data_IF_469543441358
#
_entry.id   IF_469543441358
#
_cell.length_a   1.000
_cell.length_b   1.000
_cell.length_c   1.000
_cell.angle_alpha   90.00
_cell.angle_beta   90.00
_cell.angle_gamma   90.00
#
_symmetry.space_group_name_H-M   'P 1'
#
loop_
_entity.id
_entity.type
_entity.pdbx_description
1 polymer ?
#
# COMPACT_ATOMS: atom_id res chain seq x y z
N UNK A 1 5.19 9.46 -10.51
CA UNK A 1 4.64 7.93 -10.40
C UNK A 1 4.59 7.42 -9.11
N UNK A 2 3.51 6.38 -8.75
CA UNK A 2 3.42 6.00 -7.47
C UNK A 2 4.10 4.44 -7.43
N UNK A 3 4.70 4.05 -6.31
CA UNK A 3 4.64 2.66 -6.41
C UNK A 3 3.55 1.64 -6.64
N UNK A 4 3.59 0.01 -6.76
CA UNK A 4 2.65 -0.53 -6.79
C UNK A 4 2.30 -1.23 -5.73
N UNK A 5 0.93 -1.51 -5.73
CA UNK A 5 0.59 -2.40 -4.51
C UNK A 5 1.07 -3.76 -4.42
N UNK A 6 1.55 -3.69 -3.12
CA UNK A 6 2.75 -5.29 -2.63
C UNK A 6 2.42 -5.14 -1.41
N UNK A 7 3.26 -5.78 -0.72
CA UNK A 7 3.11 -6.75 0.78
C UNK A 7 3.97 -5.32 1.79
N UNK A 8 4.68 -4.77 0.87
CA UNK A 8 5.88 -3.46 1.64
C UNK A 8 5.26 -1.97 1.85
N UNK A 9 5.88 -1.67 3.32
CA UNK A 9 5.43 -0.32 2.97
C UNK A 9 5.90 0.56 2.21
N UNK A 10 5.28 1.25 1.35
CA UNK A 10 5.96 1.55 0.42
C UNK A 10 5.30 3.38 -0.02
N UNK A 11 4.63 3.76 0.79
CA UNK A 11 3.81 5.33 0.39
C UNK A 11 4.84 6.62 0.41
N UNK A 12 3.64 6.85 -0.71
CA UNK A 12 4.23 7.75 -1.48
C UNK A 12 3.81 9.56 -1.43
N UNK A 13 4.47 10.11 -2.08
CA UNK A 13 4.11 12.01 -2.44
C UNK A 13 3.94 11.98 -3.51
N UNK A 14 2.78 12.83 -4.32
CA UNK A 14 2.79 13.33 -5.65
C UNK A 14 2.74 14.83 -5.43
N UNK A 15 3.54 15.26 -6.48
CA UNK A 15 3.77 17.24 -5.78
C UNK A 15 3.41 17.44 -7.32
N UNK A 16 3.33 18.52 -7.70
CA UNK A 16 2.79 19.81 -8.81
C UNK A 16 2.71 21.33 -8.46
N UNK A 17 3.28 21.59 -9.33
CA UNK A 17 4.05 23.03 -9.19
C UNK A 17 3.58 23.51 -10.58
N UNK A 18 2.90 25.43 -10.30
CA UNK A 18 2.85 25.90 -11.51
C UNK A 18 4.08 26.11 -12.15
N UNK A 19 4.93 25.76 -13.06
CA UNK A 19 5.85 26.06 -14.20
C UNK A 19 6.21 27.19 -14.44
N UNK A 20 4.53 27.66 -15.24
CA UNK A 20 4.74 28.94 -15.96
C UNK A 20 2.97 29.21 -15.83
N UNK A 21 3.51 31.32 -15.76
CA UNK A 21 1.80 31.71 -16.19
C UNK A 21 1.80 32.71 -17.09
N UNK A 22 1.40 33.04 -18.58
CA UNK A 22 1.69 34.05 -19.37
C UNK A 22 -0.04 34.89 -19.17
N UNK A 23 0.27 35.92 -19.40
CA UNK A 23 -0.58 37.25 -19.45
C UNK A 23 -0.12 38.19 -18.15
N UNK A 24 -0.64 39.60 -18.12
CA UNK A 24 -0.27 40.34 -16.97
C UNK A 24 -0.46 41.78 -17.73
N UNK A 25 -1.09 42.20 -19.05
CA UNK A 25 -0.39 43.40 -19.83
C UNK A 25 -0.54 44.74 -19.18
N UNK A 26 -1.42 44.52 -18.13
CA UNK A 26 -1.95 45.83 -17.16
C UNK A 26 -1.22 45.34 -15.39
N UNK A 27 -1.23 44.02 -15.31
CA UNK A 27 -1.07 43.75 -13.66
C UNK A 27 0.03 42.55 -13.97
N UNK A 28 0.54 43.08 -12.78
CA UNK A 28 1.92 41.84 -12.18
C UNK A 28 1.30 40.23 -11.93
N UNK A 29 1.36 39.42 -13.13
CA UNK A 29 0.81 38.18 -12.28
C UNK A 29 2.19 37.18 -12.12
N UNK A 30 2.72 37.04 -10.41
CA UNK A 30 3.55 36.12 -10.24
C UNK A 30 2.41 35.03 -9.59
N UNK A 31 3.23 33.89 -10.29
CA UNK A 31 2.71 32.34 -9.71
C UNK A 31 3.18 32.34 -8.28
N UNK A 32 2.45 31.88 -7.06
CA UNK A 32 2.84 31.11 -6.05
C UNK A 32 3.82 29.61 -6.73
N UNK A 33 5.16 29.90 -6.67
CA UNK A 33 5.94 28.33 -6.74
C UNK A 33 5.43 27.18 -5.47
N UNK A 34 4.35 27.20 -4.74
CA UNK A 34 4.19 26.08 -3.47
C UNK A 34 3.55 25.26 -4.48
N UNK A 35 4.26 23.74 -4.28
CA UNK A 35 3.70 22.78 -4.63
C UNK A 35 2.40 22.42 -4.05
N UNK A 36 1.49 22.01 -5.13
CA UNK A 36 0.33 21.13 -4.43
C UNK A 36 0.81 20.10 -4.26
N UNK A 37 0.45 19.29 -2.91
CA UNK A 37 1.04 17.79 -2.72
C UNK A 37 -0.01 17.03 -2.30
N UNK A 38 -0.39 15.77 -2.89
CA UNK A 38 -1.19 14.61 -2.74
C UNK A 38 -0.14 13.39 -1.81
N UNK A 39 -0.63 13.34 -0.61
CA UNK A 39 0.39 11.99 -0.02
C UNK A 39 -1.10 10.76 -0.28
N UNK A 40 -0.22 9.43 -0.63
CA UNK A 40 -0.71 8.09 -0.76
C UNK A 40 -0.21 7.59 0.63
N UNK A 41 -1.29 7.12 1.44
CA UNK A 41 -0.57 6.58 2.57
C UNK A 41 -0.71 4.87 1.68
N UNK A 42 0.17 4.29 2.63
CA UNK A 42 0.33 2.72 1.92
C UNK A 42 -0.33 2.11 3.29
N UNK A 43 -0.42 0.97 3.17
CA UNK A 43 -1.08 -0.24 4.07
C UNK A 43 -0.30 -1.70 4.06
N UNK A 44 0.03 -2.11 4.96
CA UNK A 44 0.34 -3.60 4.77
C UNK A 44 -0.10 -4.59 5.14
N UNK A 45 -1.14 -5.49 4.32
CA UNK A 45 -1.84 -6.42 4.07
C UNK A 45 -1.38 -7.61 4.82
N UNK A 46 -1.66 -7.62 5.96
CA UNK A 46 -0.61 -9.21 6.40
C UNK A 46 -1.65 -10.14 6.35
N UNK A 47 -0.99 -11.46 6.00
CA UNK A 47 -1.80 -12.74 5.84
C UNK A 47 -0.98 -13.39 6.71
N UNK A 48 -1.94 -14.20 7.73
CA UNK A 48 -1.09 -15.14 8.66
C UNK A 48 -1.50 -16.36 8.29
N UNK A 49 -0.86 -17.71 8.93
CA UNK A 49 -1.39 -18.91 8.44
C UNK A 49 -1.21 -19.47 9.99
N UNK A 50 -2.45 -20.42 10.32
CA UNK A 50 -2.55 -21.15 11.31
C UNK A 50 -2.31 -22.50 10.55
N UNK A 51 -1.15 -23.46 11.25
CA UNK A 51 -1.25 -24.49 11.18
C UNK A 51 -1.61 -25.89 12.36
N UNK A 52 -2.55 -26.41 12.43
CA UNK A 52 -3.40 -27.14 13.42
C UNK A 52 -3.38 -28.53 12.68
N UNK A 53 -3.43 -29.43 13.64
CA UNK A 53 -2.90 -30.65 13.54
C UNK A 53 -3.85 -31.37 14.43
N UNK A 54 -4.62 -32.82 13.87
CA UNK A 54 -5.22 -33.99 15.16
C UNK A 54 -4.22 -34.28 15.93
N UNK A 55 -4.83 -33.83 17.59
CA UNK A 55 -4.16 -33.76 18.60
C UNK A 55 -4.06 -35.38 19.10
N UNK A 56 -3.84 -36.58 18.44
CA UNK A 56 -3.94 -37.36 18.37
C UNK A 56 -3.87 -38.55 17.85
N UNK A 57 -3.05 -39.39 17.31
CA UNK A 57 -3.45 -40.76 16.39
C UNK A 57 -3.28 -41.95 17.38
N UNK A 58 -3.80 -43.01 16.95
CA UNK A 58 -2.93 -44.47 16.69
C UNK A 58 -1.30 -44.63 16.13
N UNK A 59 -0.57 -45.23 16.49
CA UNK A 59 0.44 -45.80 15.70
C UNK A 59 0.03 -46.94 14.68
N UNK A 60 0.67 -46.08 13.80
CA UNK A 60 0.46 -46.32 12.08
C UNK A 60 -1.21 -45.36 11.91
N UNK A 61 -1.77 -44.81 12.11
CA UNK A 61 -3.13 -43.96 12.05
C UNK A 61 -2.30 -42.81 10.85
N UNK A 62 -3.01 -41.98 10.58
CA UNK A 62 -2.82 -40.55 9.36
C UNK A 62 -3.15 -39.63 10.29
N UNK A 63 -1.84 -38.16 10.63
CA UNK A 63 -2.38 -37.21 11.29
C UNK A 63 -2.80 -36.02 9.73
N UNK A 64 -4.01 -35.49 10.10
CA UNK A 64 -4.08 -34.50 9.12
C UNK A 64 -3.72 -33.10 9.81
N UNK A 65 -3.05 -32.48 8.64
CA UNK A 65 -2.83 -30.96 8.99
C UNK A 65 -3.50 -30.16 8.35
N UNK A 66 -4.36 -28.91 8.96
CA UNK A 66 -5.42 -28.33 8.29
C UNK A 66 -4.42 -27.11 8.84
N UNK A 67 -4.16 -26.50 7.54
CA UNK A 67 -3.59 -24.64 7.55
C UNK A 67 -5.32 -23.67 7.74
N UNK A 68 -5.66 -22.83 8.43
CA UNK A 68 -5.96 -21.18 8.16
C UNK A 68 -5.69 -20.16 7.68
N UNK A 69 -5.72 -19.72 6.51
CA UNK A 69 -5.01 -18.22 6.41
C UNK A 69 -6.03 -17.37 7.37
N UNK A 70 -5.83 -15.87 7.67
CA UNK A 70 -6.44 -14.85 8.14
C UNK A 70 -7.00 -13.99 6.62
N UNK A 71 -6.49 -14.44 5.75
CA UNK A 71 -7.61 -14.10 4.61
C UNK A 71 -7.87 -15.07 3.55
N UNK A 72 -8.95 -14.99 2.46
CA UNK A 72 -9.08 -15.20 1.55
C UNK A 72 -7.79 -16.00 0.98
N UNK A 73 -7.93 -17.19 -0.18
CA UNK A 73 -6.89 -17.71 -0.38
C UNK A 73 -7.03 -17.31 -1.79
#
# INVERSE_FOLDING_TARGET
>A
QTPANDVYNNGSTVSVTIENATGGNFEQLTPNPTPAQTTINDSVDTTTATLTASPSVTEGGVITYTVTLSNPA
#
